data_IF_389228620397
#
_entry.id   IF_389228620397
#
_cell.length_a   1.000
_cell.length_b   1.000
_cell.length_c   1.000
_cell.angle_alpha   90.00
_cell.angle_beta   90.00
_cell.angle_gamma   90.00
#
_symmetry.space_group_name_H-M   'P 1'
#
loop_
_entity.id
_entity.type
_entity.pdbx_description
1 polymer ?
#
# COMPACT_ATOMS: atom_id res chain seq x y z
N UNK A 1 13.35 12.46 -7.87
CA UNK A 1 12.12 12.90 -7.02
C UNK A 1 12.75 13.94 -6.08
N UNK A 2 11.95 15.45 -6.31
CA UNK A 2 12.13 16.09 -5.58
C UNK A 2 11.18 16.37 -4.01
N UNK A 3 10.93 16.84 -2.92
CA UNK A 3 10.52 16.92 -1.88
C UNK A 3 9.38 17.75 -2.34
N UNK A 4 7.96 17.40 -1.84
CA UNK A 4 8.03 16.38 -0.96
C UNK A 4 7.17 15.01 -1.64
N UNK A 5 7.33 13.82 -1.70
CA UNK A 5 7.10 12.61 -1.29
C UNK A 5 5.85 12.19 -0.87
N UNK A 6 4.62 11.21 -1.18
CA UNK A 6 3.59 10.84 -0.53
C UNK A 6 3.42 9.42 -0.09
N UNK A 7 3.61 8.60 0.70
CA UNK A 7 3.43 7.69 1.36
C UNK A 7 2.11 7.54 1.88
N UNK A 8 1.81 6.07 1.25
CA UNK A 8 0.02 5.77 1.93
C UNK A 8 0.53 4.46 2.98
N UNK A 9 -0.21 5.03 4.27
CA UNK A 9 0.38 4.60 5.35
C UNK A 9 2.27 4.56 5.59
N UNK A 10 2.66 4.15 6.71
CA UNK A 10 3.71 4.56 6.96
C UNK A 10 4.77 3.55 5.79
N UNK A 11 5.70 3.83 5.84
CA UNK A 11 6.79 2.86 4.41
C UNK A 11 7.08 1.69 4.89
N UNK A 12 7.31 1.19 6.07
CA UNK A 12 7.11 0.03 7.24
C UNK A 12 7.05 0.37 8.44
N UNK A 13 6.91 -0.70 9.24
CA UNK A 13 6.63 -0.58 10.68
C UNK A 13 7.67 -0.09 11.75
N UNK A 14 8.53 1.06 11.59
CA UNK A 14 9.90 1.03 12.04
C UNK A 14 10.05 2.76 12.28
N UNK A 15 9.75 3.38 13.51
CA UNK A 15 9.60 4.94 13.74
C UNK A 15 10.83 5.31 13.63
N UNK A 16 12.52 4.61 13.70
CA UNK A 16 13.58 4.99 13.41
C UNK A 16 13.64 5.31 11.48
N UNK A 17 13.15 4.70 10.71
CA UNK A 17 12.83 4.91 9.07
C UNK A 17 12.13 5.76 9.00
N UNK A 18 10.49 5.91 9.64
CA UNK A 18 9.56 6.73 8.95
C UNK A 18 9.85 8.06 9.62
N UNK A 19 10.76 8.55 10.94
CA UNK A 19 10.99 9.85 10.95
C UNK A 19 12.50 10.42 10.39
N UNK A 20 13.42 9.71 9.90
CA UNK A 20 14.17 9.95 9.19
C UNK A 20 13.64 10.24 7.47
N UNK A 21 12.76 9.60 6.97
CA UNK A 21 12.09 9.79 5.64
C UNK A 21 11.01 10.84 5.91
N UNK A 22 10.59 11.71 7.19
CA UNK A 22 9.83 12.61 7.70
C UNK A 22 11.06 13.72 7.19
N UNK A 23 12.19 14.10 8.31
CA UNK A 23 13.11 14.64 7.85
C UNK A 23 13.77 15.42 6.45
N UNK A 24 13.50 13.77 5.64
CA UNK A 24 13.86 14.45 4.27
C UNK A 24 12.91 14.75 3.46
N UNK A 25 11.55 15.42 3.84
CA UNK A 25 10.44 15.60 2.97
C UNK A 25 9.68 14.83 2.74
N UNK A 26 9.35 13.46 3.12
CA UNK A 26 8.25 12.28 3.07
C UNK A 26 7.06 12.40 3.82
N UNK A 27 5.97 12.75 3.18
CA UNK A 27 4.32 12.85 3.90
C UNK A 27 4.18 11.87 3.66
N UNK A 28 3.88 11.31 5.38
CA UNK A 28 3.02 9.95 4.96
C UNK A 28 1.48 10.24 5.57
N UNK A 29 0.31 9.09 4.27
CA UNK A 29 -1.05 10.02 4.64
C UNK A 29 -1.72 8.54 4.99
N UNK A 30 -3.34 8.79 5.96
CA UNK A 30 -3.98 7.71 5.59
C UNK A 30 -5.00 7.67 4.19
N UNK A 31 -5.08 8.86 3.56
CA UNK A 31 -5.89 8.51 2.59
C UNK A 31 -5.24 9.24 1.21
N UNK A 32 -5.66 8.99 0.13
CA UNK A 32 -4.81 8.81 -0.86
C UNK A 32 -5.45 10.82 -1.42
N UNK A 33 -6.93 11.17 -0.64
CA UNK A 33 -7.49 12.44 -0.86
C UNK A 33 -6.68 13.44 -0.62
N UNK A 34 -5.48 12.93 0.34
CA UNK A 34 -4.78 14.46 0.98
C UNK A 34 -3.51 14.61 -0.36
N UNK A 35 -3.25 13.60 -1.07
CA UNK A 35 -2.22 13.67 -1.64
C UNK A 35 -2.79 14.77 -2.96
N UNK A 36 -1.63 15.73 -3.25
CA UNK A 36 -1.33 16.75 -4.42
C UNK A 36 -1.62 15.74 -5.37
N UNK A 37 -2.71 16.26 -6.80
CA UNK A 37 -2.80 15.75 -8.23
C UNK A 37 -1.14 15.98 -8.39
N UNK A 38 -0.99 15.09 -9.27
CA UNK A 38 0.52 14.90 -9.93
C UNK A 38 1.53 14.60 -8.94
N UNK A 39 1.24 14.23 -8.19
CA UNK A 39 2.35 14.27 -6.89
C UNK A 39 3.16 12.72 -6.94
N UNK A 40 4.00 12.80 -6.43
CA UNK A 40 4.48 11.15 -6.42
C UNK A 40 3.86 10.58 -5.05
N UNK A 41 3.57 9.19 -5.32
CA UNK A 41 2.69 8.70 -5.09
C UNK A 41 3.58 7.51 -4.33
N UNK A 42 3.64 7.12 -3.03
CA UNK A 42 4.44 5.61 -2.88
C UNK A 42 2.94 4.84 -1.93
N UNK A 43 3.24 3.39 -2.50
CA UNK A 43 2.47 2.34 -1.73
C UNK A 43 3.42 1.86 -0.73
N UNK A 44 3.11 1.69 0.55
CA UNK A 44 4.32 1.12 1.61
C UNK A 44 4.15 -0.39 1.48
N UNK A 45 5.53 -0.96 2.20
CA UNK A 45 6.00 -2.43 1.74
C UNK A 45 4.59 -3.42 2.17
N UNK A 46 3.72 -3.00 2.79
CA UNK A 46 2.94 -3.99 3.32
C UNK A 46 1.58 -4.34 1.98
N UNK A 47 1.59 -3.33 1.13
CA UNK A 47 0.64 -3.36 0.13
C UNK A 47 -0.56 -2.50 0.43
N UNK A 48 -1.62 -2.55 -0.80
CA UNK A 48 -2.76 -2.08 -0.30
C UNK A 48 -3.47 -2.57 -1.14
N UNK A 49 -5.02 -2.55 -0.65
CA UNK A 49 -6.15 -3.02 -1.77
C UNK A 49 -6.97 -2.80 -2.91
N UNK A 50 -7.47 -3.42 -3.72
CA UNK A 50 -7.69 -3.06 -5.09
C UNK A 50 -8.22 -1.71 -5.23
N UNK A 51 -8.85 -1.25 -4.17
CA UNK A 51 -9.71 -0.26 -4.37
C UNK A 51 -9.20 0.77 -4.14
N UNK A 52 -7.84 1.05 -3.52
CA UNK A 52 -6.93 2.06 -3.28
C UNK A 52 -6.06 2.15 -4.75
N UNK A 53 -5.92 1.24 -5.43
CA UNK A 53 -5.41 2.09 -6.68
C UNK A 53 -5.99 2.10 -7.39
N UNK A 54 -7.31 1.52 -7.81
CA UNK A 54 -8.01 2.15 -8.69
C UNK A 54 -8.37 3.81 -8.33
N UNK A 55 -8.64 4.39 -6.60
CA UNK A 55 -8.80 5.83 -6.43
C UNK A 55 -7.55 5.81 -7.05
N UNK A 56 -5.92 5.92 -6.59
CA UNK A 56 -4.92 6.24 -7.26
C UNK A 56 -4.91 6.52 -8.64
N UNK A 57 -5.72 5.87 -9.51
CA UNK A 57 -5.00 5.53 -11.01
C UNK A 57 -6.86 6.51 -11.18
N UNK A 58 -8.07 6.65 -10.84
CA UNK A 58 -8.95 7.34 -10.95
C UNK A 58 -8.65 9.15 -10.93
N UNK A 59 -7.86 9.51 -9.82
CA UNK A 59 -6.82 10.65 -9.23
C UNK A 59 -5.70 11.11 -10.19
N UNK A 60 -5.35 10.01 -11.00
CA UNK A 60 -4.18 10.90 -11.94
C UNK A 60 -2.78 10.82 -11.03
N UNK A 61 -2.49 9.99 -9.96
CA UNK A 61 -1.33 9.70 -9.28
C UNK A 61 -0.29 9.40 -9.79
N UNK A 62 1.20 9.69 -9.81
CA UNK A 62 2.53 8.81 -10.19
C UNK A 62 2.37 7.90 -9.46
N UNK A 63 2.27 6.70 -9.45
CA UNK A 63 2.39 6.07 -8.19
C UNK A 63 3.76 4.68 -8.89
N UNK A 64 4.31 4.63 -7.71
CA UNK A 64 5.17 3.78 -7.42
C UNK A 64 5.25 2.75 -6.06
N UNK A 65 4.99 1.20 -6.47
CA UNK A 65 4.53 0.25 -5.67
C UNK A 65 5.53 -0.27 -4.85
N UNK A 66 5.82 0.04 -3.76
CA UNK A 66 6.97 -0.45 -3.04
C UNK A 66 6.47 -1.90 -2.02
N UNK A 67 5.07 -2.35 -2.67
CA UNK A 67 5.23 -4.17 -1.97
C UNK A 67 5.66 -4.31 -1.93
N UNK A 68 6.23 -5.59 -0.78
CA UNK A 68 6.85 -6.47 -0.68
C UNK A 68 6.87 -7.94 -1.80
N UNK A 69 7.42 -8.06 -2.66
CA UNK A 69 7.23 -9.31 -3.72
C UNK A 69 6.39 -10.50 -3.00
N UNK A 70 7.12 -10.59 -1.79
CA UNK A 70 6.45 -11.93 -0.68
C UNK A 70 4.79 -11.58 -0.50
N UNK A 71 4.81 -10.43 0.11
CA UNK A 71 3.25 -9.99 0.06
C UNK A 71 2.69 -9.73 -1.21
N UNK A 72 2.93 -9.58 -2.46
CA UNK A 72 2.22 -9.62 -3.43
C UNK A 72 2.52 -10.92 -4.11
N UNK A 73 2.91 -12.07 -3.87
CA UNK A 73 2.92 -13.49 -3.95
C UNK A 73 1.74 -14.23 -3.01
N UNK A 74 1.11 -13.55 -2.21
CA UNK A 74 0.11 -14.15 -1.13
C UNK A 74 -0.92 -13.60 -2.09
N UNK A 75 -0.89 -12.06 -1.58
CA UNK A 75 -2.16 -11.29 -2.92
C UNK A 75 -2.69 -12.41 -4.20
N UNK A 76 -1.25 -12.92 -4.91
CA UNK A 76 -2.08 -13.53 -6.06
C UNK A 76 -2.28 -15.10 -5.99
N UNK A 77 -1.42 -15.62 -4.99
CA UNK A 77 -1.98 -17.27 -4.85
C UNK A 77 -3.33 -17.05 -4.01
N UNK A 78 -4.31 -16.28 -2.89
CA UNK A 78 -5.40 -15.97 -2.74
C UNK A 78 -6.39 -15.75 -3.78
N UNK A 79 -6.09 -14.73 -5.13
CA UNK A 79 -7.16 -14.67 -5.78
C UNK A 79 -7.09 -16.12 -7.15
N UNK A 80 -5.59 -17.07 -6.56
CA UNK A 80 -5.68 -17.61 -7.77
C UNK A 80 -6.70 -18.86 -7.19
N UNK A 81 -6.40 -19.05 -5.53
CA UNK A 81 -7.12 -19.96 -4.64
C UNK A 81 -8.63 -20.20 -4.75
N UNK A 82 -9.07 -18.92 -4.90
CA UNK A 82 -10.36 -18.48 -4.91
C UNK A 82 -11.27 -18.86 -6.52
N UNK A 83 -10.36 -18.24 -7.39
CA UNK A 83 -10.33 -18.64 -8.79
C UNK A 83 -10.69 -20.29 -9.04
N UNK A 84 -9.84 -20.91 -8.46
CA UNK A 84 -10.23 -22.20 -8.27
C UNK A 84 -11.43 -22.86 -7.75
N UNK A 85 -12.12 -21.95 -6.95
CA UNK A 85 -13.55 -22.28 -6.08
C UNK A 85 -13.22 -22.89 -4.70
N UNK A 86 -11.77 -22.38 -4.55
CA UNK A 86 -11.59 -23.08 -2.70
C UNK A 86 -11.92 -22.06 -1.78
N UNK A 87 -12.10 -22.17 -0.64
CA UNK A 87 -11.72 -21.02 0.53
C UNK A 87 -10.91 -21.17 0.75
N UNK A 88 -10.82 -19.89 0.91
CA UNK A 88 -9.10 -19.07 1.70
C UNK A 88 -9.42 -18.57 2.62
N UNK A 89 -8.64 -18.90 3.97
CA UNK A 89 -8.69 -18.80 5.45
C UNK A 89 -7.36 -17.93 5.30
N UNK A 90 -7.42 -16.57 5.65
CA UNK A 90 -6.22 -15.85 5.89
C UNK A 90 -5.90 -15.91 7.23
N UNK A 91 -4.75 -15.98 8.19
CA UNK A 91 -4.20 -16.19 9.99
C UNK A 91 -3.46 -14.54 9.86
N UNK A 92 -4.73 -13.44 10.22
CA UNK A 92 -3.23 -12.31 10.39
C UNK A 92 -4.30 -11.73 11.52
N UNK A 93 -3.99 -10.31 11.94
CA UNK A 93 -4.37 -9.31 13.02
C UNK A 93 -5.43 -8.89 12.44
N UNK A 94 -6.75 -8.74 12.97
CA UNK A 94 -7.47 -7.31 12.54
C UNK A 94 -7.42 -6.00 12.14
N UNK A 95 -7.57 -5.14 11.23
CA UNK A 95 -6.76 -3.86 11.26
C UNK A 95 -5.25 -3.82 10.93
N UNK A 96 -4.51 -5.04 10.62
CA UNK A 96 -3.54 -4.56 9.91
C UNK A 96 -3.39 -4.18 8.82
N UNK A 97 -2.51 -3.12 8.04
CA UNK A 97 -2.20 -3.28 6.30
C UNK A 97 -2.34 -3.92 5.89
N UNK A 98 -1.35 -5.16 5.93
CA UNK A 98 -1.26 -6.28 5.29
C UNK A 98 -2.78 -7.72 4.81
N UNK A 99 -2.97 -7.61 5.96
CA UNK A 99 -4.88 -8.04 5.90
C UNK A 99 -5.92 -7.25 5.19
N UNK A 100 -5.60 -6.21 5.12
CA UNK A 100 -6.79 -5.37 5.02
C UNK A 100 -6.29 -5.42 3.11
N UNK A 101 -4.84 -5.18 2.91
CA UNK A 101 -4.39 -5.30 1.71
C UNK A 101 -4.67 -6.80 0.76
N UNK A 102 -4.56 -7.80 1.49
CA UNK A 102 -4.46 -9.36 1.08
C UNK A 102 -6.50 -9.29 0.77
N UNK A 103 -6.85 -8.88 1.83
CA UNK A 103 -8.95 -9.09 2.32
C UNK A 103 -9.02 -8.50 0.97
N UNK A 104 -8.63 -7.26 0.62
CA UNK A 104 -9.25 -6.27 -0.82
C UNK A 104 -8.63 -6.93 -2.24
N UNK A 105 -8.78 -7.93 -1.97
CA UNK A 105 -8.08 -8.10 -3.59
C UNK A 105 -9.02 -9.64 -4.18
#
# INVERSE_FOLDING_TARGET
>A
FGAPVYVRHEIVHNRHVVESLRAKGARFVENLTEVPAGAITIFSAHGVARVVELDARARGLHVLDATCPLVAKVHGQGQRYVAQGRLVILVGHAGHPEVEGTMGR
#
